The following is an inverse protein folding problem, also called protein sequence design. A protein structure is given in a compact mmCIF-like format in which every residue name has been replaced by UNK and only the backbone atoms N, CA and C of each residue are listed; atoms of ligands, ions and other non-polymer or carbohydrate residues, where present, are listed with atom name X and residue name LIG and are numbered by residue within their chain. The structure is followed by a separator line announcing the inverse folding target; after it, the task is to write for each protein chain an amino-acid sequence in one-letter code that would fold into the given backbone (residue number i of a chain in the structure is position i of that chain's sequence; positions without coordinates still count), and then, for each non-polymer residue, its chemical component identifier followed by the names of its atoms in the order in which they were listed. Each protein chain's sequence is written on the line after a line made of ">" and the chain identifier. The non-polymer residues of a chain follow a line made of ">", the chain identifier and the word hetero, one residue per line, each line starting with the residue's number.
data_IF_170807303538
#
_entry.id   IF_170807303538
#
_cell.length_a   1.000
_cell.length_b   1.000
_cell.length_c   1.000
_cell.angle_alpha   90.00
_cell.angle_beta   90.00
_cell.angle_gamma   90.00
#
_symmetry.space_group_name_H-M   'P 1'
#
loop_
_entity.id
_entity.type
_entity.pdbx_description
1 polymer ?
#
# COMPACT_ATOMS: atom_id res chain seq x y z
N UNK A 1 -8.49 9.28 33.36
CA UNK A 1 -7.88 7.79 33.36
C UNK A 1 -6.71 7.49 33.05
N UNK A 2 -6.16 7.38 33.88
CA UNK A 2 -4.59 7.05 34.09
C UNK A 2 -3.98 5.44 33.19
N UNK A 3 -3.92 5.22 32.05
CA UNK A 3 -3.54 4.40 31.51
C UNK A 3 -2.05 4.70 30.80
N UNK A 4 -1.39 3.80 31.44
CA UNK A 4 0.66 3.43 30.95
C UNK A 4 0.40 3.27 29.29
N UNK A 5 0.45 4.50 28.16
CA UNK A 5 0.65 4.09 27.44
C UNK A 5 2.68 3.88 27.09
N UNK A 6 3.60 3.86 27.52
CA UNK A 6 4.94 3.67 27.14
C UNK A 6 5.23 2.19 26.48
N UNK A 7 5.09 1.51 27.61
CA UNK A 7 5.48 0.55 27.85
C UNK A 7 4.92 -0.66 25.95
N UNK A 8 3.40 -0.30 25.85
CA UNK A 8 3.06 -0.97 24.84
C UNK A 8 3.33 -0.27 23.86
N UNK A 9 3.02 1.29 23.49
CA UNK A 9 3.52 2.23 22.79
C UNK A 9 5.15 1.79 22.12
N UNK A 10 5.66 0.85 22.91
CA UNK A 10 7.29 0.82 22.68
C UNK A 10 7.43 -0.61 22.01
N UNK A 11 6.47 -1.44 21.66
CA UNK A 11 6.34 -2.83 21.13
C UNK A 11 5.54 -2.33 20.04
N UNK A 12 5.05 -1.57 19.65
CA UNK A 12 4.67 -1.31 18.32
C UNK A 12 5.08 -1.67 17.20
N UNK A 13 4.75 -1.87 15.68
CA UNK A 13 5.98 -2.03 14.67
C UNK A 13 5.72 -0.73 14.70
N UNK A 14 4.78 -0.01 14.44
CA UNK A 14 4.73 1.46 13.34
C UNK A 14 5.42 2.56 14.12
N UNK A 15 5.69 2.03 15.92
CA UNK A 15 6.52 3.33 16.51
C UNK A 15 7.89 3.63 16.00
N UNK A 16 7.94 4.97 15.41
CA UNK A 16 8.97 5.46 14.96
C UNK A 16 10.08 5.83 15.90
N UNK A 17 10.30 5.42 17.18
CA UNK A 17 11.29 5.58 18.39
C UNK A 17 11.94 4.43 18.90
N UNK A 18 12.23 3.53 17.80
CA UNK A 18 13.22 2.40 17.84
C UNK A 18 14.85 3.06 17.78
N UNK A 19 16.10 2.49 18.91
CA UNK A 19 16.85 3.14 19.05
C UNK A 19 16.86 4.37 20.05
N UNK A 20 15.92 5.37 20.07
CA UNK A 20 16.27 6.36 20.92
C UNK A 20 15.27 5.91 22.62
N UNK A 21 15.84 6.86 23.45
CA UNK A 21 15.32 6.41 24.86
C UNK A 21 14.50 7.03 25.26
N UNK A 22 13.23 6.76 25.15
CA UNK A 22 11.64 7.27 25.89
C UNK A 22 11.72 7.49 27.18
N UNK A 23 11.20 9.08 27.44
CA UNK A 23 11.09 9.95 28.58
C UNK A 23 9.79 9.66 29.07
N UNK A 24 8.65 9.96 27.96
CA UNK A 24 7.60 9.93 28.39
C UNK A 24 6.35 9.58 27.38
N UNK A 25 5.20 9.17 27.85
CA UNK A 25 4.15 8.69 26.46
C UNK A 25 2.78 9.50 27.16
N UNK A 26 2.23 10.60 27.01
CA UNK A 26 1.00 10.84 27.65
C UNK A 26 0.05 11.80 27.11
N UNK A 27 -0.85 11.49 27.42
CA UNK A 27 -2.19 12.58 26.83
C UNK A 27 -1.78 13.57 26.48
N UNK A 28 -2.21 13.94 25.21
CA UNK A 28 -2.06 15.77 25.41
C UNK A 28 -3.07 15.93 24.45
N UNK A 29 -4.27 15.29 24.15
CA UNK A 29 -5.62 15.74 23.89
C UNK A 29 -6.22 14.57 23.59
N UNK A 30 -7.57 14.33 23.89
CA UNK A 30 -8.58 13.16 24.36
C UNK A 30 -9.71 13.93 23.98
N UNK A 31 -10.35 12.64 22.94
CA UNK A 31 -11.92 13.27 22.34
C UNK A 31 -12.88 12.28 22.38
N UNK A 32 -13.60 12.18 23.07
CA UNK A 32 -14.67 11.37 23.45
C UNK A 32 -15.64 11.05 22.02
N UNK A 33 -15.25 9.98 21.36
CA UNK A 33 -15.95 9.82 20.25
C UNK A 33 -17.82 8.92 20.38
N UNK A 34 -17.49 8.08 21.35
CA UNK A 34 -18.75 7.22 21.80
C UNK A 34 -18.58 7.20 23.60
N UNK A 35 -19.74 6.23 24.59
CA UNK A 35 -19.73 6.26 25.69
C UNK A 35 -18.52 5.45 26.11
N UNK A 36 -17.72 4.73 25.60
CA UNK A 36 -16.71 4.10 25.38
C UNK A 36 -15.53 4.02 24.71
N UNK A 37 -15.37 5.09 23.72
CA UNK A 37 -14.55 4.95 22.45
C UNK A 37 -14.03 6.17 22.52
N UNK A 38 -12.58 6.54 22.61
CA UNK A 38 -11.72 7.76 22.59
C UNK A 38 -11.08 7.83 21.45
N UNK A 39 -10.70 9.08 21.01
CA UNK A 39 -9.50 9.73 20.44
C UNK A 39 -8.26 10.34 21.17
N UNK A 40 -7.40 9.70 21.13
CA UNK A 40 -6.41 10.13 22.16
C UNK A 40 -4.99 10.18 21.01
N UNK A 41 -4.34 11.83 21.15
CA UNK A 41 -3.38 12.42 21.27
C UNK A 41 -2.43 12.34 21.42
N UNK A 42 -1.00 11.59 21.79
CA UNK A 42 -0.43 10.93 22.87
C UNK A 42 1.03 12.37 22.50
N UNK A 43 1.54 12.84 23.34
CA UNK A 43 2.72 13.57 23.33
C UNK A 43 3.73 12.69 24.35
N UNK A 44 4.78 12.25 23.01
CA UNK A 44 5.88 11.50 23.45
C UNK A 44 7.19 12.04 22.75
N UNK A 45 7.70 12.05 24.34
CA UNK A 45 9.25 12.93 25.10
C UNK A 45 9.87 11.79 24.72
N UNK A 46 11.43 12.00 24.36
CA UNK A 46 12.86 11.78 23.84
C UNK A 46 14.09 12.02 24.82
N UNK A 47 14.87 11.44 25.33
CA UNK A 47 15.85 11.61 25.71
C UNK A 47 16.80 12.82 24.83
N UNK A 48 16.79 13.04 24.20
CA UNK A 48 17.57 13.60 22.90
C UNK A 48 16.46 15.00 22.98
N UNK A 49 15.62 15.28 23.67
CA UNK A 49 14.33 16.74 23.51
C UNK A 49 13.72 16.71 22.64
N UNK A 50 13.74 15.39 21.73
CA UNK A 50 12.55 15.50 20.50
C UNK A 50 11.13 15.22 21.06
N UNK A 51 9.85 15.96 20.28
CA UNK A 51 8.81 15.56 20.89
C UNK A 51 8.07 14.49 19.23
N UNK A 52 7.17 13.62 19.44
CA UNK A 52 6.84 12.80 18.25
C UNK A 52 5.05 13.34 19.36
N UNK A 53 4.45 13.11 18.56
CA UNK A 53 2.90 12.99 18.42
C UNK A 53 2.14 11.66 17.73
N UNK A 54 1.83 11.10 18.51
CA UNK A 54 1.11 9.60 18.07
C UNK A 54 -0.74 10.04 18.19
N UNK A 55 -1.37 9.32 17.22
CA UNK A 55 -2.81 9.35 17.51
C UNK A 55 -2.93 7.50 18.06
N UNK A 56 -3.90 7.00 18.83
CA UNK A 56 -4.34 5.85 19.05
C UNK A 56 -6.28 6.13 19.87
N UNK A 57 -6.80 5.23 18.74
CA UNK A 57 -8.30 5.08 19.09
C UNK A 57 -8.30 4.16 20.32
N UNK A 58 -8.65 4.67 21.59
CA UNK A 58 -9.08 3.66 22.31
C UNK A 58 -10.45 3.32 22.49
N UNK A 59 -11.02 1.46 22.65
CA UNK A 59 -12.14 1.38 23.19
C UNK A 59 -11.72 1.01 24.62
N UNK A 60 -12.82 1.75 25.51
CA UNK A 60 -12.51 1.23 26.92
C UNK A 60 -13.63 -0.48 27.23
N UNK A 61 -13.19 -1.46 28.33
CA UNK A 61 -13.43 -2.50 28.56
C UNK A 61 -13.91 -3.83 27.38
N UNK A 62 -13.40 -3.49 26.43
CA UNK A 62 -13.44 -4.16 24.91
C UNK A 62 -13.45 -5.43 25.53
N UNK A 63 -14.12 -6.64 24.42
CA UNK A 63 -13.79 -7.74 24.46
C UNK A 63 -12.57 -7.73 23.09
N UNK A 64 -11.97 -7.61 22.59
CA UNK A 64 -11.20 -7.76 21.77
C UNK A 64 -10.79 -9.58 21.00
N UNK A 65 -11.27 -9.83 20.05
CA UNK A 65 -10.95 -11.12 19.30
C UNK A 65 -9.62 -12.09 20.02
N UNK A 66 -9.68 -13.04 20.54
CA UNK A 66 -8.50 -13.77 20.88
C UNK A 66 -7.12 -13.95 20.57
N UNK A 67 -7.79 -14.00 19.17
CA UNK A 67 -6.01 -13.41 18.69
C UNK A 67 -5.25 -12.48 18.40
N UNK A 68 -5.93 -11.10 19.05
CA UNK A 68 -5.61 -10.14 18.88
C UNK A 68 -5.50 -9.13 20.16
N UNK A 69 -5.70 -10.09 21.28
CA UNK A 69 -5.83 -9.95 22.51
C UNK A 69 -4.54 -8.91 23.12
N UNK A 70 -3.16 -9.63 22.62
CA UNK A 70 -2.22 -9.68 22.82
C UNK A 70 -1.55 -8.47 22.36
N UNK A 71 -2.20 -7.86 21.15
CA UNK A 71 -1.29 -6.70 20.57
C UNK A 71 -2.42 -5.30 20.53
N UNK A 72 -3.87 -6.03 20.81
CA UNK A 72 -4.52 -4.71 20.93
C UNK A 72 -4.51 -4.11 22.61
N UNK A 73 -3.91 -4.84 23.65
CA UNK A 73 -4.40 -4.73 24.92
C UNK A 73 -3.24 -3.51 25.36
N UNK A 74 -3.55 -1.87 25.49
CA UNK A 74 -2.64 -1.06 26.08
C UNK A 74 -2.41 -0.99 27.05
N UNK A 75 -3.29 -1.47 28.13
CA UNK A 75 -3.08 -1.55 29.42
C UNK A 75 -4.48 -1.37 30.52
N UNK A 76 -4.58 -1.49 31.49
CA UNK A 76 -5.55 -1.11 32.82
C UNK A 76 -5.78 -0.01 33.31
N UNK A 77 -6.40 0.54 34.10
CA UNK A 77 -6.31 2.28 34.86
C UNK A 77 -8.04 2.17 34.85
N UNK A 78 -8.16 2.28 36.49
CA UNK A 78 -9.00 2.76 36.92
C UNK A 78 -10.50 1.91 36.83
N UNK A 79 -10.01 0.96 37.58
CA UNK A 79 -11.08 -0.31 36.90
C UNK A 79 -11.67 -0.58 35.95
N UNK A 80 -10.71 -0.27 34.72
CA UNK A 80 -11.16 -0.34 33.03
C UNK A 80 -10.03 -1.24 32.64
N UNK A 81 -10.10 -1.19 31.41
CA UNK A 81 -9.19 -2.09 30.56
C UNK A 81 -9.44 -1.04 29.01
N UNK A 82 -7.89 -0.73 28.86
CA UNK A 82 -8.01 -0.12 27.15
C UNK A 82 -7.45 -0.80 26.24
N UNK A 83 -8.15 -1.24 25.34
CA UNK A 83 -7.55 -1.44 24.16
C UNK A 83 -7.01 -0.60 23.15
N UNK A 84 -6.55 -1.04 21.90
CA UNK A 84 -6.75 -0.15 20.58
C UNK A 84 -7.92 -0.71 20.09
N UNK A 85 -8.36 0.27 19.49
CA UNK A 85 -10.18 0.37 19.06
C UNK A 85 -9.80 -0.24 17.65
N UNK A 86 -9.02 -0.09 16.72
CA UNK A 86 -8.99 -0.77 15.53
C UNK A 86 -8.62 -1.85 15.38
N UNK A 87 -8.66 -2.96 16.48
CA UNK A 87 -9.32 -4.05 16.60
C UNK A 87 -10.28 -4.82 16.62
N UNK A 88 -11.54 -3.67 17.18
CA UNK A 88 -12.67 -4.00 17.54
C UNK A 88 -13.67 -3.27 16.03
N UNK A 89 -14.49 -4.59 15.50
CA UNK A 89 -15.10 -4.77 14.22
C UNK A 89 -16.25 -2.91 14.11
N UNK A 90 -16.35 -3.07 15.71
CA UNK A 90 -17.51 -2.05 15.64
C UNK A 90 -17.05 -0.67 15.71
N UNK A 91 -16.07 -0.18 16.55
CA UNK A 91 -15.35 1.08 16.19
C UNK A 91 -14.64 1.12 15.11
N UNK A 92 -14.05 0.28 14.51
CA UNK A 92 -13.71 0.45 13.25
C UNK A 92 -15.11 1.00 11.73
N UNK A 93 -15.86 0.66 12.08
CA UNK A 93 -17.52 0.92 11.72
C UNK A 93 -17.81 1.68 11.66
N UNK A 94 -17.71 2.37 13.44
CA UNK A 94 -18.28 3.68 13.84
C UNK A 94 -17.42 4.89 13.35
N UNK A 95 -16.37 4.58 13.12
CA UNK A 95 -15.21 5.89 12.34
C UNK A 95 -15.71 5.66 10.92
N UNK A 96 -16.03 4.67 10.16
CA UNK A 96 -16.41 4.53 8.66
C UNK A 96 -17.53 5.61 8.82
N UNK A 97 -18.17 5.64 9.57
CA UNK A 97 -19.77 6.22 9.64
C UNK A 97 -19.74 7.78 10.12
N UNK A 98 -18.60 8.04 10.76
CA UNK A 98 -18.05 9.55 11.30
C UNK A 98 -17.78 10.05 9.67
N UNK A 99 -16.93 9.58 9.35
CA UNK A 99 -16.47 10.20 7.87
C UNK A 99 -17.64 9.76 6.82
N UNK A 100 -18.44 8.95 6.63
CA UNK A 100 -19.87 9.22 5.74
C UNK A 100 -20.76 10.34 6.17
N UNK A 101 -20.83 10.48 6.76
CA UNK A 101 -21.65 11.45 7.93
C UNK A 101 -21.19 12.93 7.81
N UNK A 102 -19.88 13.03 7.71
CA UNK A 102 -18.92 14.50 7.53
C UNK A 102 -19.50 14.69 8.99
N UNK A 103 -18.84 13.73 10.05
CA UNK A 103 -19.11 14.61 11.09
C UNK A 103 -17.78 15.47 12.15
N UNK A 104 -18.75 16.08 13.12
CA UNK A 104 -17.73 17.01 13.62
C UNK A 104 -18.12 17.04 15.10
N UNK A 105 -16.99 16.96 16.02
CA UNK A 105 -16.42 15.86 17.52
C UNK A 105 -15.38 17.00 18.03
N UNK A 106 -15.87 18.09 19.29
CA UNK A 106 -14.59 18.55 19.68
C UNK A 106 -13.35 18.90 18.80
N UNK A 107 -13.68 19.35 17.63
CA UNK A 107 -12.46 19.82 17.10
C UNK A 107 -11.85 18.62 16.41
N UNK A 108 -12.25 17.27 16.15
CA UNK A 108 -12.28 16.47 14.83
C UNK A 108 -13.04 16.77 13.92
N UNK A 109 -12.73 16.79 12.86
CA UNK A 109 -13.75 17.07 11.31
C UNK A 109 -13.15 15.61 10.79
N UNK A 110 -14.57 14.88 9.87
CA UNK A 110 -14.35 14.37 9.36
C UNK A 110 -15.29 14.39 7.97
N UNK A 111 -14.10 14.21 6.66
CA UNK A 111 -15.03 14.72 5.52
C UNK A 111 -14.76 13.63 4.51
N UNK A 112 -16.44 13.32 3.54
CA UNK A 112 -16.36 12.33 2.79
C UNK A 112 -16.25 12.95 1.40
N UNK A 113 -15.87 12.72 0.01
CA UNK A 113 -15.25 13.14 -0.92
C UNK A 113 -17.03 13.51 -1.38
N UNK A 114 -16.67 14.06 -2.33
CA UNK A 114 -18.17 14.30 -3.34
C UNK A 114 -18.58 13.11 -3.92
N UNK A 115 -20.09 12.35 -4.06
CA UNK A 115 -20.44 11.46 -4.55
C UNK A 115 -19.85 10.29 -4.11
N UNK A 116 -18.99 10.01 -3.28
CA UNK A 116 -18.54 8.77 -2.76
C UNK A 116 -19.43 7.96 -2.04
N UNK A 117 -19.07 6.72 -2.21
CA UNK A 117 -20.03 5.82 -1.33
C UNK A 117 -18.87 5.24 -0.67
N UNK A 118 -19.37 5.10 1.01
CA UNK A 118 -18.68 3.90 1.74
C UNK A 118 -19.62 2.75 2.26
N UNK A 119 -18.79 2.11 2.58
CA UNK A 119 -19.26 0.44 2.32
C UNK A 119 -19.60 0.30 3.81
N UNK A 120 -20.69 1.18 4.13
CA UNK A 120 -21.15 0.67 6.34
C UNK A 120 -21.40 -0.70 6.33
N UNK A 121 -22.07 -1.53 5.67
CA UNK A 121 -22.68 -2.85 5.61
C UNK A 121 -21.20 -3.92 5.71
N UNK A 122 -20.31 -3.40 5.48
CA UNK A 122 -18.82 -4.61 4.95
C UNK A 122 -18.11 -4.54 6.37
N UNK A 123 -17.49 -5.75 6.38
CA UNK A 123 -17.14 -6.33 7.44
C UNK A 123 -15.70 -5.57 7.66
N UNK A 124 -15.22 -5.75 8.64
CA UNK A 124 -14.12 -4.59 8.49
C UNK A 124 -13.00 -5.92 9.19
N UNK A 125 -11.92 -5.50 8.23
CA UNK A 125 -10.94 -6.13 8.84
C UNK A 125 -9.35 -6.02 9.20
N UNK A 126 -8.61 -5.76 9.84
CA UNK A 126 -6.95 -5.22 10.47
C UNK A 126 -6.11 -5.53 9.30
N UNK A 127 -5.54 -4.71 8.52
CA UNK A 127 -4.64 -5.53 7.71
C UNK A 127 -3.16 -5.12 8.47
N UNK A 128 -2.56 -7.04 8.07
CA UNK A 128 -1.27 -6.89 9.22
C UNK A 128 -0.13 -6.35 8.47
N UNK A 129 -0.39 -5.44 7.15
CA UNK A 129 1.01 -5.67 6.33
C UNK A 129 1.49 -4.09 6.19
N UNK A 130 1.31 -3.49 7.24
CA UNK A 130 2.03 -1.85 7.21
C UNK A 130 2.62 -1.83 7.86
N UNK A 131 3.79 -1.08 8.05
CA UNK A 131 4.57 -0.75 8.76
C UNK A 131 4.86 0.75 9.54
N UNK A 132 3.92 1.66 9.14
CA UNK A 132 4.32 2.91 9.84
C UNK A 132 2.46 3.42 10.07
N UNK A 133 1.52 3.04 9.59
CA UNK A 133 -0.11 3.33 10.06
C UNK A 133 -0.83 1.79 10.04
N UNK A 134 -1.89 2.03 10.34
CA UNK A 134 -2.83 0.89 10.86
C UNK A 134 -4.07 1.11 9.77
N UNK A 135 -4.13 -0.26 9.03
CA UNK A 135 -5.36 -0.52 7.84
C UNK A 135 -6.17 -1.31 8.26
N UNK A 136 -7.59 -0.70 7.85
CA UNK A 136 -8.53 -1.50 8.12
C UNK A 136 -9.41 -1.80 7.02
N UNK A 137 -9.59 -3.31 6.06
CA UNK A 137 -10.27 -3.00 4.94
C UNK A 137 -12.05 -3.70 5.23
N UNK A 138 -12.39 -2.72 4.84
CA UNK A 138 -14.37 -3.04 4.45
C UNK A 138 -14.50 -4.00 3.32
N UNK A 139 -14.97 -5.09 3.43
CA UNK A 139 -15.41 -5.73 2.51
C UNK A 139 -14.30 -5.79 0.97
N UNK A 140 -14.85 -5.96 0.11
CA UNK A 140 -13.21 -5.38 -1.09
C UNK A 140 -13.47 -4.27 -1.81
N UNK A 141 -13.97 -3.11 -1.27
CA UNK A 141 -14.30 -1.83 -1.71
C UNK A 141 -13.71 -1.25 -1.22
N UNK A 142 -13.25 -0.98 0.30
CA UNK A 142 -12.61 0.37 0.80
C UNK A 142 -11.58 -0.35 1.56
N UNK A 143 -10.65 0.78 1.95
CA UNK A 143 -9.64 1.03 2.83
C UNK A 143 -9.57 1.89 3.95
N UNK A 144 -9.71 1.77 5.19
CA UNK A 144 -9.48 3.09 6.04
C UNK A 144 -7.76 2.91 6.55
N UNK A 145 -7.27 4.29 6.48
CA UNK A 145 -5.60 4.09 6.67
C UNK A 145 -5.70 5.19 7.93
N UNK A 146 -5.39 4.53 9.15
CA UNK A 146 -5.40 5.68 9.96
C UNK A 146 -4.09 5.75 10.39
N UNK A 147 -3.45 6.80 10.64
CA UNK A 147 -2.31 7.38 11.20
C UNK A 147 -1.69 7.52 11.97
N UNK A 148 -0.71 6.90 12.38
CA UNK A 148 -0.48 6.46 13.73
C UNK A 148 0.66 7.47 14.52
N UNK A 149 1.16 8.11 13.30
CA UNK A 149 2.41 9.19 13.49
C UNK A 149 2.05 10.68 13.19
N UNK A 150 1.16 11.17 13.57
CA UNK A 150 0.86 12.34 12.94
C UNK A 150 2.36 13.60 13.23
N UNK A 151 1.75 14.64 12.14
CA UNK A 151 2.52 15.88 11.73
C UNK A 151 1.82 16.86 11.46
N UNK A 152 2.02 18.10 11.76
CA UNK A 152 1.15 19.41 11.70
C UNK A 152 1.26 19.62 10.28
N UNK A 153 0.09 20.19 9.85
CA UNK A 153 0.11 20.65 8.30
C UNK A 153 -0.87 19.59 7.77
N UNK A 154 -0.89 19.74 5.94
CA UNK A 154 -1.17 18.84 5.19
C UNK A 154 -0.54 17.74 4.51
N UNK A 155 -1.43 16.75 5.13
CA UNK A 155 -0.93 15.19 4.41
C UNK A 155 -0.66 14.87 2.66
N UNK A 156 0.34 14.73 2.58
CA UNK A 156 0.58 14.53 0.71
C UNK A 156 -0.28 13.40 0.70
N UNK A 157 -0.47 12.45 1.31
CA UNK A 157 -1.01 11.50 0.59
C UNK A 157 -2.61 11.71 0.48
N UNK A 158 -3.47 12.51 1.18
CA UNK A 158 -4.55 12.55 1.39
C UNK A 158 -4.53 13.87 0.04
N UNK A 159 -3.82 15.15 -0.41
CA UNK A 159 -3.75 15.94 -0.80
C UNK A 159 -3.57 15.58 -2.49
N UNK A 160 -2.54 15.00 -2.74
CA UNK A 160 -2.53 14.65 -3.96
C UNK A 160 -3.07 13.18 -4.51
N UNK A 161 -3.22 12.14 -3.55
CA UNK A 161 -4.40 11.38 -4.06
C UNK A 161 -6.22 12.54 -4.42
N UNK A 162 -6.36 12.94 -3.45
CA UNK A 162 -7.69 14.29 -4.03
C UNK A 162 -7.39 14.73 -5.18
N UNK A 163 -5.96 15.39 -5.38
CA UNK A 163 -6.21 16.24 -6.58
C UNK A 163 -6.17 15.00 -8.09
N UNK A 164 -5.72 14.04 -7.79
CA UNK A 164 -5.62 13.12 -8.83
C UNK A 164 -6.72 12.48 -9.16
N UNK A 165 -7.44 12.36 -7.96
CA UNK A 165 -9.12 11.80 -8.04
C UNK A 165 -10.30 12.71 -9.02
N UNK A 166 -9.83 13.86 -8.69
CA UNK A 166 -10.77 15.03 -8.94
C UNK A 166 -10.42 15.47 -10.45
N UNK A 167 -9.33 15.16 -10.83
CA UNK A 167 -8.75 15.05 -12.10
C UNK A 167 -9.40 13.83 -13.03
N UNK A 168 -9.78 12.77 -12.31
CA UNK A 168 -9.65 11.79 -13.08
C UNK A 168 -8.85 10.88 -13.86
N UNK A 169 -7.88 10.97 -12.89
CA UNK A 169 -6.75 9.86 -13.37
C UNK A 169 -7.34 8.47 -12.69
N UNK A 170 -6.93 7.90 -13.66
CA UNK A 170 -6.83 6.29 -13.12
C UNK A 170 -6.16 5.41 -12.47
N UNK A 171 -4.81 5.86 -12.52
CA UNK A 171 -3.59 5.66 -11.91
C UNK A 171 -3.53 5.32 -10.04
N UNK A 172 -4.61 5.84 -9.44
CA UNK A 172 -4.52 6.05 -8.31
C UNK A 172 -5.98 5.51 -8.01
N UNK A 173 -5.81 5.01 -6.66
CA UNK A 173 -7.07 4.30 -5.97
C UNK A 173 -7.75 5.66 -5.74
N UNK A 174 -9.11 5.88 -5.47
CA UNK A 174 -10.05 6.78 -5.53
C UNK A 174 -9.96 7.39 -4.15
N UNK A 175 -9.42 8.86 -3.23
CA UNK A 175 -10.09 9.11 -1.98
C UNK A 175 -11.31 8.84 -1.75
N UNK A 176 -11.93 8.08 -0.90
CA UNK A 176 -13.59 8.65 -0.42
C UNK A 176 -13.88 9.30 0.76
N UNK A 177 -12.86 9.42 1.44
CA UNK A 177 -12.56 10.55 2.41
C UNK A 177 -11.71 10.78 3.41
N UNK A 178 -11.64 11.82 4.43
CA UNK A 178 -10.62 11.46 5.56
C UNK A 178 -11.06 11.95 6.78
N UNK A 179 -10.28 12.60 8.01
CA UNK A 179 -10.43 12.81 8.96
C UNK A 179 -8.94 13.70 9.64
N UNK A 180 -9.18 14.62 10.13
CA UNK A 180 -8.27 15.95 10.83
C UNK A 180 -8.74 16.17 11.92
N UNK A 181 -7.79 16.96 12.63
CA UNK A 181 -8.00 17.41 13.92
C UNK A 181 -7.93 18.61 14.08
N UNK A 182 -7.74 19.75 14.70
CA UNK A 182 -7.57 21.00 15.08
C UNK A 182 -6.73 20.85 16.50
N UNK A 183 -5.03 20.62 17.18
CA UNK A 183 -4.64 21.04 18.45
C UNK A 183 -3.42 21.81 18.25
N UNK A 184 -3.58 22.43 19.20
CA UNK A 184 -2.24 23.47 19.41
C UNK A 184 -2.66 24.97 18.63
N UNK A 185 -3.16 24.68 17.69
CA UNK A 185 -3.38 25.96 16.82
C UNK A 185 -3.00 24.91 15.46
N UNK A 186 -2.35 23.55 15.23
CA UNK A 186 -2.01 23.21 14.12
C UNK A 186 -3.25 22.29 13.52
N UNK A 187 -3.10 21.85 12.57
CA UNK A 187 -4.56 20.74 12.05
C UNK A 187 -3.54 19.92 11.43
N UNK A 188 -3.60 18.64 12.03
CA UNK A 188 -3.41 17.33 12.07
C UNK A 188 -4.27 16.10 11.38
N UNK A 189 -3.42 15.84 9.99
CA UNK A 189 -4.61 14.76 9.08
C UNK A 189 -4.30 13.67 10.49
N UNK A 190 -5.18 12.96 10.41
CA UNK A 190 -5.61 11.54 11.29
C UNK A 190 -5.71 10.55 10.87
N UNK A 191 -6.47 10.41 9.58
CA UNK A 191 -6.77 9.47 8.53
C UNK A 191 -7.58 9.31 7.23
N UNK A 192 -7.41 8.27 6.55
CA UNK A 192 -7.87 8.75 5.16
C UNK A 192 -8.57 7.27 4.94
N UNK A 193 -9.63 6.70 4.07
CA UNK A 193 -10.28 6.03 3.48
C UNK A 193 -10.29 6.49 1.80
N UNK A 194 -9.80 5.02 0.73
CA UNK A 194 -9.58 4.96 -0.30
C UNK A 194 -10.14 3.68 -0.51
N UNK A 195 -10.80 3.59 -2.00
CA UNK A 195 -10.97 2.73 -2.77
C UNK A 195 -10.12 1.05 -3.03
N UNK A 196 -10.58 0.29 -2.07
CA UNK A 196 -9.76 -0.98 -2.51
C UNK A 196 -9.45 -1.44 -3.46
N UNK A 197 -8.47 -1.82 -4.14
CA UNK A 197 -7.78 -2.38 -5.00
C UNK A 197 -8.05 -4.00 -4.81
N UNK A 198 -8.77 -4.30 -5.00
CA UNK A 198 -9.73 -5.54 -4.63
C UNK A 198 -9.12 -6.79 -5.62
N UNK A 199 -8.22 -8.08 -5.63
CA UNK A 199 -7.17 -8.43 -6.45
C UNK A 199 -6.02 -7.80 -7.08
N UNK A 200 -5.25 -7.24 -6.67
CA UNK A 200 -4.57 -6.36 -7.23
C UNK A 200 -3.81 -7.30 -6.61
N UNK A 201 -2.39 -7.49 -7.32
CA UNK A 201 -0.68 -7.69 -7.03
C UNK A 201 0.51 -6.64 -6.89
N UNK A 202 1.01 -6.93 -5.58
CA UNK A 202 2.32 -5.52 -5.63
C UNK A 202 3.34 -6.13 -6.64
N UNK A 203 3.39 -4.70 -7.14
CA UNK A 203 4.56 -4.60 -8.86
C UNK A 203 6.14 -5.26 -7.85
N UNK A 204 6.48 -5.20 -6.52
CA UNK A 204 7.66 -5.81 -6.28
C UNK A 204 7.68 -7.05 -6.11
N UNK A 205 6.37 -8.04 -5.96
CA UNK A 205 5.87 -9.25 -5.59
C UNK A 205 6.36 -10.21 -7.18
N UNK A 206 5.68 -9.36 -8.36
CA UNK A 206 5.34 -9.50 -9.34
C UNK A 206 6.61 -9.53 -10.25
N UNK A 207 7.32 -8.69 -10.20
CA UNK A 207 8.96 -8.22 -10.65
C UNK A 207 9.87 -9.89 -9.92
N UNK A 208 9.85 -9.85 -8.47
CA UNK A 208 10.47 -11.12 -8.24
C UNK A 208 10.11 -12.34 -8.53
N UNK A 209 9.01 -12.34 -9.13
CA UNK A 209 8.71 -13.74 -10.02
C UNK A 209 8.76 -13.85 -11.00
N UNK A 210 9.06 -12.91 -12.09
CA UNK A 210 9.48 -12.82 -12.95
C UNK A 210 11.06 -12.97 -13.27
N UNK A 211 11.50 -12.94 -11.86
CA UNK A 211 13.32 -12.77 -11.95
C UNK A 211 13.58 -13.93 -11.44
N UNK A 212 12.52 -14.81 -10.71
CA UNK A 212 12.60 -16.26 -10.06
C UNK A 212 12.63 -17.13 -11.37
N UNK A 213 11.51 -16.84 -12.39
CA UNK A 213 10.97 -17.40 -13.41
C UNK A 213 12.30 -17.83 -14.42
N UNK A 214 13.17 -16.18 -14.89
CA UNK A 214 14.39 -16.39 -15.06
C UNK A 214 15.49 -16.90 -14.73
N UNK A 215 15.83 -17.22 -13.68
CA UNK A 215 16.67 -17.78 -13.02
C UNK A 215 16.55 -19.55 -12.93
N UNK A 216 15.51 -19.98 -13.37
CA UNK A 216 14.37 -21.58 -12.91
C UNK A 216 15.13 -21.62 -14.74
N UNK A 217 15.11 -21.07 -15.44
CA UNK A 217 15.51 -21.63 -16.71
C UNK A 217 16.85 -20.62 -17.41
N UNK A 218 17.77 -20.80 -16.70
CA UNK A 218 18.91 -20.71 -17.15
C UNK A 218 19.69 -20.34 -18.73
N UNK A 219 18.73 -21.65 -19.13
CA UNK A 219 19.14 -21.76 -20.60
C UNK A 219 18.72 -20.99 -21.26
N UNK A 220 17.60 -19.89 -21.35
CA UNK A 220 16.84 -19.30 -22.11
C UNK A 220 16.97 -17.81 -22.17
N UNK A 221 16.69 -16.73 -22.66
CA UNK A 221 17.05 -15.48 -23.01
C UNK A 221 15.38 -14.78 -22.28
N UNK A 222 15.70 -13.56 -21.61
CA UNK A 222 14.89 -12.75 -21.13
C UNK A 222 13.56 -12.51 -21.79
N UNK A 223 13.71 -12.57 -23.10
CA UNK A 223 12.36 -12.66 -24.14
C UNK A 223 11.77 -13.58 -24.54
N UNK A 224 12.44 -14.89 -23.84
CA UNK A 224 12.05 -16.07 -24.23
C UNK A 224 11.01 -17.24 -23.17
N UNK A 225 11.40 -16.74 -21.86
CA UNK A 225 10.79 -17.45 -20.47
C UNK A 225 9.34 -16.49 -20.66
N UNK A 226 8.49 -17.61 -19.75
CA UNK A 226 7.04 -16.96 -20.05
C UNK A 226 6.94 -15.79 -18.93
N UNK A 227 7.98 -16.03 -17.72
CA UNK A 227 7.90 -14.37 -17.28
C UNK A 227 8.43 -13.21 -17.77
N UNK A 228 8.58 -13.27 -18.83
CA UNK A 228 8.68 -11.63 -18.87
C UNK A 228 8.04 -10.02 -18.88
N UNK A 229 8.93 -9.34 -18.01
CA UNK A 229 8.24 -8.07 -17.31
C UNK A 229 8.14 -6.80 -17.95
N UNK A 230 8.81 -7.14 -19.70
CA UNK A 230 8.98 -5.94 -19.93
C UNK A 230 7.76 -5.49 -20.66
N UNK A 231 6.86 -5.72 -20.98
CA UNK A 231 5.23 -5.55 -20.86
C UNK A 231 4.82 -4.88 -19.97
N UNK A 232 4.58 -4.96 -18.81
CA UNK A 232 4.27 -4.33 -17.81
C UNK A 232 5.01 -3.47 -17.08
N UNK A 233 6.76 -3.46 -17.15
CA UNK A 233 7.22 -2.60 -16.74
C UNK A 233 6.92 -1.32 -17.92
N UNK A 234 6.86 -1.11 -19.10
CA UNK A 234 6.28 -0.40 -19.61
C UNK A 234 5.14 0.09 -19.59
N UNK A 235 3.77 -0.55 -19.29
CA UNK A 235 2.65 0.23 -18.39
C UNK A 235 2.63 0.87 -17.19
N UNK A 236 3.65 0.22 -16.21
CA UNK A 236 3.83 0.78 -15.62
C UNK A 236 4.40 2.04 -15.40
N UNK A 237 5.38 2.41 -16.76
CA UNK A 237 5.89 3.80 -16.72
C UNK A 237 5.07 4.73 -17.96
N UNK A 238 3.89 4.23 -18.19
CA UNK A 238 2.93 5.13 -18.65
C UNK A 238 2.15 6.06 -17.89
N UNK A 239 1.63 4.44 -16.84
CA UNK A 239 1.08 4.94 -15.89
C UNK A 239 1.48 6.31 -14.49
N UNK A 240 2.83 6.29 -14.68
CA UNK A 240 3.94 6.82 -13.61
C UNK A 240 3.77 8.40 -14.71
N UNK A 241 4.22 8.52 -15.80
CA UNK A 241 4.22 9.67 -16.97
C UNK A 241 2.78 10.29 -16.68
N UNK A 242 1.51 9.22 -16.55
CA UNK A 242 0.20 9.63 -16.10
C UNK A 242 0.00 10.68 -15.38
N UNK A 243 0.47 10.36 -14.15
CA UNK A 243 0.07 10.92 -12.97
C UNK A 243 0.99 11.78 -12.93
N UNK A 244 2.12 12.12 -13.09
CA UNK A 244 3.13 13.08 -13.42
C UNK A 244 2.95 14.35 -13.96
N UNK A 245 2.01 14.14 -14.74
CA UNK A 245 1.79 14.86 -16.15
C UNK A 245 0.47 15.86 -15.53
N UNK A 246 -0.16 14.84 -15.08
CA UNK A 246 -1.66 15.36 -13.98
C UNK A 246 -1.01 16.44 -13.25
N UNK A 247 -0.52 16.01 -12.05
CA UNK A 247 -0.04 16.67 -10.90
C UNK A 247 1.14 17.96 -11.66
N UNK A 248 1.60 17.86 -12.34
CA UNK A 248 1.92 19.16 -13.24
C UNK A 248 0.77 19.81 -13.79
N UNK A 249 -0.28 19.75 -14.27
CA UNK A 249 -1.23 19.94 -15.44
C UNK A 249 -2.41 21.08 -13.41
N UNK A 250 -2.25 20.33 -12.80
CA UNK A 250 -3.28 21.03 -11.56
C UNK A 250 -2.47 21.50 -10.35
N UNK A 251 -1.25 21.49 -10.45
CA UNK A 251 -0.07 21.76 -9.17
C UNK A 251 0.66 23.35 -10.00
N UNK A 252 0.84 22.81 -11.10
CA UNK A 252 2.04 23.61 -11.88
C UNK A 252 3.35 23.40 -11.88
N UNK A 253 4.34 24.05 -12.39
CA UNK A 253 5.48 23.74 -12.74
C UNK A 253 6.78 24.64 -12.01
N UNK A 254 7.40 24.30 -11.25
CA UNK A 254 8.44 25.29 -11.13
C UNK A 254 10.04 24.68 -11.36
N UNK A 255 11.13 25.45 -11.42
CA UNK A 255 12.32 24.76 -11.93
C UNK A 255 12.85 25.24 -10.23
N UNK A 256 13.74 24.27 -9.96
CA UNK A 256 14.45 24.85 -8.30
C UNK A 256 16.04 24.38 -9.17
N UNK A 257 16.94 24.67 -8.85
CA UNK A 257 18.56 24.66 -8.18
C UNK A 257 18.66 23.19 -8.25
N UNK A 258 19.37 22.46 -8.70
CA UNK A 258 19.82 21.21 -8.37
C UNK A 258 20.02 21.13 -7.43
N UNK A 259 19.61 20.29 -6.35
CA UNK A 259 20.12 19.85 -5.13
C UNK A 259 21.49 19.22 -4.50
N UNK A 260 22.58 19.89 -5.65
CA UNK A 260 23.66 19.23 -5.52
C UNK A 260 24.33 18.27 -3.41
N UNK A 261 24.22 19.54 -2.97
CA UNK A 261 24.69 19.56 -1.36
C UNK A 261 23.65 17.75 -0.96
N UNK A 262 22.41 18.28 -0.54
CA UNK A 262 21.48 16.51 -0.42
C UNK A 262 22.04 15.49 -0.87
N UNK A 263 22.06 15.59 -1.99
CA UNK A 263 22.61 13.77 -2.58
C UNK A 263 24.62 14.15 -2.44
N UNK A 264 25.13 14.75 -2.17
CA UNK A 264 27.10 14.83 -1.63
C UNK A 264 26.95 14.25 0.03
N UNK A 265 25.36 14.23 1.11
CA UNK A 265 25.70 13.91 2.24
C UNK A 265 25.17 12.89 2.69
N UNK A 266 24.54 11.91 1.70
CA UNK A 266 24.26 10.20 1.42
C UNK A 266 24.86 9.35 1.12
N UNK A 267 26.65 10.27 0.60
CA UNK A 267 27.51 8.92 0.93
C UNK A 267 28.29 8.70 2.32
N UNK A 268 28.04 9.09 3.81
CA UNK A 268 28.38 9.17 4.38
C UNK A 268 27.10 8.59 6.02
N UNK A 269 26.35 8.14 5.77
CA UNK A 269 25.32 7.08 6.69
C UNK A 269 25.48 5.72 5.76
N UNK A 270 26.06 5.18 6.19
CA UNK A 270 25.94 3.78 6.36
C UNK A 270 25.75 3.54 7.41
N UNK A 271 24.30 2.96 7.88
CA UNK A 271 23.65 2.78 9.11
C UNK A 271 21.97 3.28 9.46
N UNK A 272 21.42 2.06 8.57
CA UNK A 272 19.53 2.62 9.03
C UNK A 272 18.82 3.05 8.25
N UNK A 273 17.96 1.97 7.43
CA UNK A 273 17.51 2.35 6.18
C UNK A 273 15.89 2.75 6.87
N UNK A 274 16.37 3.85 5.96
CA UNK A 274 14.57 4.72 6.42
C UNK A 274 14.78 5.42 4.29
N UNK A 275 14.20 4.52 3.55
CA UNK A 275 14.43 4.96 2.38
C UNK A 275 12.71 6.32 2.04
N UNK A 276 13.50 7.36 1.88
CA UNK A 276 13.10 8.25 1.24
C UNK A 276 13.19 8.10 -0.79
N UNK A 277 12.00 7.70 -1.01
CA UNK A 277 12.62 7.44 -2.39
C UNK A 277 12.76 9.33 -3.20
N UNK A 278 13.50 9.68 -3.90
CA UNK A 278 14.00 10.59 -4.66
C UNK A 278 12.13 10.76 -5.68
N UNK A 279 11.87 11.89 -5.51
CA UNK A 279 10.74 12.46 -6.90
C UNK A 279 11.83 12.15 -8.43
N UNK A 280 11.62 11.67 -9.02
CA UNK A 280 12.21 11.42 -10.41
C UNK A 280 11.64 12.72 -11.14
N UNK A 281 12.40 13.68 -11.36
CA UNK A 281 12.05 15.01 -12.61
C UNK A 281 12.12 14.17 -13.76
N UNK A 282 11.14 14.51 -14.54
CA UNK A 282 10.91 14.12 -16.09
C UNK A 282 11.85 15.55 -16.93
N UNK A 283 12.74 15.05 -17.07
CA UNK A 283 13.07 16.35 -18.44
C UNK A 283 12.82 16.03 -20.33
N UNK A 284 12.04 17.10 -20.36
CA UNK A 284 11.46 16.81 -21.50
C UNK A 284 12.48 16.43 -22.87
N UNK A 285 13.52 16.29 -22.66
CA UNK A 285 14.60 16.76 -23.20
C UNK A 285 15.29 15.59 -24.01
N UNK A 286 14.55 14.02 -23.95
CA UNK A 286 15.71 13.08 -25.08
C UNK A 286 14.72 11.82 -25.03
N UNK A 287 14.15 12.08 -26.12
CA UNK A 287 13.76 10.81 -26.57
C UNK A 287 14.52 10.38 -27.97
N UNK A 288 15.69 9.37 -27.68
CA UNK A 288 16.12 9.30 -29.16
C UNK A 288 15.78 8.16 -29.61
N UNK A 289 14.75 8.32 -31.24
CA UNK A 289 14.71 7.58 -31.74
C UNK A 289 15.85 7.00 -32.77
N UNK A 290 15.77 5.43 -31.76
CA UNK A 290 17.03 4.79 -32.82
C UNK A 290 16.44 4.09 -33.66
N UNK A 291 16.44 4.42 -34.47
CA UNK A 291 16.60 4.14 -36.45
C UNK A 291 17.60 2.83 -36.66
N UNK A 292 17.06 2.20 -37.44
CA UNK A 292 17.90 0.85 -38.46
C UNK A 292 19.02 1.56 -38.73
N UNK A 293 20.14 0.79 -38.72
CA UNK A 293 21.28 -0.29 -39.70
C UNK A 293 22.50 -0.20 -38.55
N UNK A 294 23.16 -0.93 -39.30
CA UNK A 294 23.96 -1.97 -39.87
C UNK A 294 24.39 -3.27 -39.40
N UNK A 295 24.74 -4.62 -39.67
CA UNK A 295 25.58 -5.00 -40.12
C UNK A 295 25.29 -6.67 -40.14
N UNK A 296 25.46 -7.01 -40.72
CA UNK A 296 25.85 -7.76 -42.24
C UNK A 296 27.66 -7.19 -42.00
N UNK A 297 28.15 -8.84 -41.48
CA UNK A 297 29.47 -9.77 -41.88
C UNK A 297 29.90 -10.50 -41.04
N UNK A 298 29.47 -11.60 -41.52
CA UNK A 298 30.21 -13.04 -41.37
C UNK A 298 29.52 -14.23 -42.00
N UNK A 299 29.77 -14.13 -43.07
CA UNK A 299 30.13 -15.14 -44.34
C UNK A 299 31.29 -16.06 -44.19
N UNK A 300 31.28 -17.35 -43.75
CA UNK A 300 32.56 -18.52 -43.70
C UNK A 300 31.84 -19.86 -43.89
N UNK A 301 32.24 -20.66 -44.41
CA UNK A 301 31.59 -22.00 -44.81
C UNK A 301 31.09 -23.20 -44.45
N UNK A 302 30.02 -23.52 -44.68
CA UNK A 302 29.44 -24.90 -44.11
C UNK A 302 30.59 -25.83 -44.41
N UNK A 303 31.01 -26.70 -43.55
CA UNK A 303 30.90 -27.97 -43.74
C UNK A 303 30.48 -28.87 -42.72
N UNK A 304 29.43 -29.96 -43.62
CA UNK A 304 28.60 -31.09 -43.09
C UNK A 304 30.01 -32.24 -42.57
N UNK A 305 30.01 -32.99 -41.42
CA UNK A 305 29.84 -34.51 -41.86
C UNK A 305 28.37 -34.53 -41.41
N UNK A 306 28.48 -36.05 -42.36
CA UNK A 306 27.03 -37.40 -42.36
C UNK A 306 27.37 -38.16 -41.16
N UNK A 307 26.37 -38.33 -40.35
CA UNK A 307 25.81 -39.92 -39.84
C UNK A 307 27.08 -39.88 -38.48
N UNK A 308 26.07 -41.23 -37.49
CA UNK A 308 24.58 -41.57 -37.61
C UNK A 308 23.78 -41.50 -36.31
N UNK A 309 22.33 -41.60 -36.21
CA UNK A 309 21.45 -41.33 -35.21
C UNK A 309 21.71 -41.85 -34.14
N UNK A 310 21.18 -41.22 -33.05
CA UNK A 310 20.85 -41.89 -32.00
C UNK A 310 19.55 -40.80 -31.75
N UNK A 311 18.36 -41.86 -31.28
CA UNK A 311 16.92 -41.64 -30.58
C UNK A 311 17.13 -40.92 -29.59
N UNK A 312 16.77 -39.58 -29.31
CA UNK A 312 16.35 -39.17 -27.85
C UNK A 312 14.62 -39.73 -27.61
N UNK A 313 14.54 -40.28 -26.60
CA UNK A 313 13.06 -40.86 -26.32
C UNK A 313 12.19 -39.70 -25.07
N UNK A 314 12.43 -38.49 -25.63
CA UNK A 314 11.42 -37.60 -24.76
C UNK A 314 10.21 -36.99 -25.88
N UNK A 315 10.20 -37.67 -27.09
CA UNK A 315 9.27 -36.77 -28.24
C UNK A 315 8.10 -37.64 -28.19
N UNK A 316 8.01 -39.02 -27.83
CA UNK A 316 6.74 -39.54 -27.92
C UNK A 316 5.72 -39.92 -26.74
N UNK A 317 6.60 -39.07 -25.61
CA UNK A 317 5.08 -38.91 -24.25
C UNK A 317 4.53 -37.69 -24.75
N UNK A 318 4.34 -36.41 -25.48
CA UNK A 318 3.62 -35.82 -25.70
C UNK A 318 2.63 -35.84 -26.67
N UNK A 319 2.60 -36.62 -27.96
CA UNK A 319 1.81 -36.47 -28.99
C UNK A 319 0.26 -37.90 -28.37
N UNK A 320 1.12 -38.73 -27.37
CA UNK A 320 -0.36 -39.19 -26.96
C UNK A 320 -0.83 -39.17 -25.33
N UNK A 321 -0.59 -37.96 -24.95
CA UNK A 321 -1.35 -37.18 -24.11
C UNK A 321 -2.91 -35.97 -24.83
N UNK A 322 -2.27 -35.35 -26.00
CA UNK A 322 -2.96 -34.78 -26.53
C UNK A 322 -4.16 -35.81 -27.48
N UNK A 323 -3.69 -37.03 -28.04
CA UNK A 323 -5.29 -38.08 -28.51
C UNK A 323 -6.15 -37.94 -27.41
N UNK A 324 -5.37 -38.26 -25.79
CA UNK A 324 -6.84 -39.16 -25.05
C UNK A 324 -7.30 -38.06 -24.76
N UNK A 325 -7.59 -36.58 -24.70
CA UNK A 325 -7.86 -35.55 -24.44
C UNK A 325 -8.90 -35.16 -25.57
N UNK A 326 -8.72 -35.42 -26.94
CA UNK A 326 -10.13 -35.30 -28.05
C UNK A 326 -10.91 -36.59 -27.74
N UNK A 327 -10.78 -37.78 -27.52
CA UNK A 327 -11.64 -38.72 -26.83
C UNK A 327 -12.67 -38.29 -25.81
N UNK A 328 -11.94 -37.63 -25.07
CA UNK A 328 -13.09 -37.43 -23.53
C UNK A 328 -14.80 -36.54 -23.96
N UNK A 329 -14.13 -35.90 -25.14
CA UNK A 329 -15.02 -34.37 -25.82
C UNK A 329 -16.19 -34.72 -26.11
N UNK A 330 -16.18 -36.43 -27.14
CA UNK A 330 -17.36 -36.82 -27.73
C UNK A 330 -18.05 -37.31 -27.03
N UNK A 331 -18.54 -37.69 -25.91
CA UNK A 331 -19.52 -38.63 -25.11
C UNK A 331 -19.76 -37.50 -23.76
N UNK A 332 -20.41 -36.55 -24.17
CA UNK A 332 -21.58 -35.84 -23.00
C UNK A 332 -23.43 -35.79 -23.48
N UNK A 333 -24.30 -36.36 -22.90
CA UNK A 333 -25.43 -36.38 -23.36
C UNK A 333 -26.71 -35.05 -23.75
N UNK A 334 -27.25 -34.74 -24.47
CA UNK A 334 -27.85 -33.54 -24.57
C UNK A 334 -29.15 -33.10 -23.89
N UNK A 335 -29.25 -32.68 -22.72
CA UNK A 335 -30.60 -32.58 -22.06
C UNK A 335 -31.64 -32.32 -22.96
N UNK A 336 -32.60 -33.12 -22.91
CA UNK A 336 -33.82 -33.15 -23.47
C UNK A 336 -35.01 -31.98 -22.88
N UNK A 337 -35.58 -30.93 -24.31
CA UNK A 337 -36.76 -30.13 -23.78
C UNK A 337 -37.73 -30.96 -23.53
N UNK A 338 -38.86 -30.36 -22.54
CA UNK A 338 -40.41 -30.72 -22.77
C UNK A 338 -40.71 -29.94 -21.78
N UNK A 339 -42.14 -29.23 -23.04
CA UNK A 339 -42.91 -28.24 -22.12
C UNK A 339 -44.04 -29.29 -21.60
N UNK A 340 -44.47 -29.11 -20.66
CA UNK A 340 -45.98 -28.92 -20.15
C UNK A 340 -46.03 -28.75 -18.80
#
# INVERSE_FOLDING_TARGET
>A
MSVEFGDWLAQQRWYAGRGRELVSATPGLVVSLDTDLDLTLLKVSYADGTVQRYQVLVKWDAEPIDEYSAVATIGSGDGRTAYDALYDQDAARYLLQMIDRSAEVDGLRCGKEPDAVLPLDAAPRVSGAEQSNTSVVFGQEAVLKVFRRITPGVNPDIELNRVLARAGNPHVAALLGSMEIDWGGETFALGMVTEFAANSAEGWDMANTSTRDLFAEGDLYADEVGGDFAAESHRLGEAVASVHACLAEELGTGSVPFPAELMSGAGHRRGGGTRTAPICFVDRGAVPQAGRRADERAAGPRRSPSGPGVANPGAVAVDRLRRRARSAAAAAPQPGFSDA
#
